data_IF_555428488154
#
_entry.id   IF_555428488154
#
_cell.length_a   1.000
_cell.length_b   1.000
_cell.length_c   1.000
_cell.angle_alpha   90.00
_cell.angle_beta   90.00
_cell.angle_gamma   90.00
#
_symmetry.space_group_name_H-M   'P 1'
#
loop_
_entity.id
_entity.type
_entity.pdbx_description
1 polymer ?
2 non-polymer ?
3 non-polymer ?
4 water ?
#
# COMPACT_ATOMS: atom_id res chain seq x y z
N UNK A 1 6.71 8.74 24.33
CA UNK A 1 7.22 7.36 24.07
C UNK A 1 6.18 6.49 23.41
N UNK A 2 6.56 5.27 23.04
CA UNK A 2 5.66 4.33 22.39
C UNK A 2 4.44 4.04 23.23
N UNK A 3 4.59 4.09 24.55
CA UNK A 3 3.45 3.83 25.42
C UNK A 3 2.42 4.94 25.30
N UNK A 4 2.89 6.19 25.21
CA UNK A 4 1.99 7.33 25.07
C UNK A 4 1.39 7.34 23.66
N UNK A 5 2.19 6.95 22.68
CA UNK A 5 1.74 6.90 21.29
C UNK A 5 0.58 5.94 21.17
N UNK A 6 0.74 4.74 21.73
CA UNK A 6 -0.33 3.75 21.67
C UNK A 6 -1.52 4.26 22.45
N UNK A 7 -1.23 4.93 23.56
CA UNK A 7 -2.29 5.45 24.40
C UNK A 7 -3.16 6.50 23.74
N UNK A 8 -2.53 7.51 23.13
CA UNK A 8 -3.26 8.57 22.47
C UNK A 8 -4.07 8.04 21.30
N UNK A 9 -3.46 7.17 20.50
CA UNK A 9 -4.16 6.59 19.36
C UNK A 9 -5.38 5.80 19.82
N UNK A 10 -5.23 5.10 20.95
CA UNK A 10 -6.33 4.32 21.50
C UNK A 10 -7.40 5.19 22.13
N UNK A 11 -7.01 6.36 22.62
CA UNK A 11 -7.96 7.28 23.24
C UNK A 11 -8.95 7.80 22.20
N UNK A 12 -8.43 8.24 21.06
CA UNK A 12 -9.27 8.80 20.01
C UNK A 12 -10.12 7.82 19.21
N UNK A 13 -9.73 6.55 19.17
CA UNK A 13 -10.51 5.55 18.44
C UNK A 13 -10.27 5.66 16.94
N UNK A 14 -11.00 4.88 16.10
CA UNK A 14 -12.03 3.89 16.43
C UNK A 14 -11.58 2.43 16.50
N UNK A 15 -10.29 2.18 16.25
CA UNK A 15 -9.78 0.82 16.27
C UNK A 15 -8.54 0.64 17.15
N UNK A 16 -8.15 -0.61 17.39
CA UNK A 16 -6.99 -0.89 18.23
C UNK A 16 -5.72 -0.31 17.63
N UNK A 17 -4.86 0.28 18.49
CA UNK A 17 -3.59 0.88 18.09
C UNK A 17 -2.71 -0.11 17.35
N UNK A 18 -2.88 -1.39 17.66
CA UNK A 18 -2.09 -2.45 17.04
C UNK A 18 -2.38 -2.56 15.55
N UNK A 19 -3.51 -2.02 15.13
CA UNK A 19 -3.91 -2.06 13.73
C UNK A 19 -2.96 -1.27 12.84
N UNK A 20 -2.17 -0.39 13.44
CA UNK A 20 -1.24 0.43 12.66
C UNK A 20 0.23 0.10 12.93
N UNK A 21 0.46 -0.96 13.70
CA UNK A 21 1.82 -1.38 14.04
C UNK A 21 2.70 -1.51 12.80
N UNK A 22 2.15 -2.13 11.75
CA UNK A 22 2.86 -2.31 10.49
C UNK A 22 1.79 -2.25 9.39
N UNK A 23 1.69 -1.10 8.73
CA UNK A 23 0.68 -0.88 7.71
C UNK A 23 1.21 0.06 6.62
N UNK A 24 0.84 -0.21 5.38
CA UNK A 24 1.27 0.61 4.26
C UNK A 24 2.79 0.78 4.16
N UNK A 25 3.21 1.92 3.60
CA UNK A 25 4.63 2.19 3.45
C UNK A 25 5.25 2.97 4.59
N UNK A 26 4.42 3.54 5.45
CA UNK A 26 4.96 4.33 6.55
C UNK A 26 4.61 3.98 7.98
N UNK A 27 3.61 3.15 8.21
CA UNK A 27 3.30 2.84 9.60
C UNK A 27 4.19 1.69 10.06
N UNK A 28 5.12 2.00 10.96
CA UNK A 28 6.06 1.00 11.46
C UNK A 28 7.44 1.61 11.37
N UNK A 29 8.43 1.02 12.04
CA UNK A 29 9.80 1.55 12.02
C UNK A 29 10.24 2.01 10.64
N UNK A 30 10.71 3.25 10.54
CA UNK A 30 11.16 3.79 9.27
C UNK A 30 10.06 3.91 8.24
N UNK A 31 10.40 3.91 6.96
CA UNK A 31 9.39 3.99 5.93
C UNK A 31 9.82 4.81 4.74
N UNK A 32 9.34 4.43 3.55
CA UNK A 32 9.68 5.15 2.32
C UNK A 32 8.67 4.83 1.22
N UNK A 33 8.65 5.66 0.18
CA UNK A 33 7.75 5.43 -0.93
C UNK A 33 6.56 6.39 -0.97
N UNK A 34 5.57 6.01 -1.75
CA UNK A 34 4.37 6.81 -1.89
C UNK A 34 3.29 6.30 -0.93
N UNK A 35 2.78 7.17 -0.05
CA UNK A 35 1.75 6.76 0.89
C UNK A 35 0.65 6.02 0.15
N UNK A 36 0.16 4.92 0.73
CA UNK A 36 -0.87 4.11 0.10
C UNK A 36 -2.28 4.66 0.27
N UNK A 37 -2.53 5.33 1.38
CA UNK A 37 -3.86 5.88 1.68
C UNK A 37 -3.78 6.89 2.82
N UNK A 38 -4.95 7.32 3.28
CA UNK A 38 -5.08 8.31 4.35
C UNK A 38 -4.29 7.91 5.60
N UNK A 39 -4.46 6.67 6.03
CA UNK A 39 -3.76 6.17 7.20
C UNK A 39 -2.25 6.25 6.98
N UNK A 40 -1.79 5.77 5.85
CA UNK A 40 -0.37 5.80 5.53
C UNK A 40 0.13 7.26 5.52
N UNK A 41 -0.76 8.19 5.19
CA UNK A 41 -0.40 9.61 5.15
C UNK A 41 -0.22 10.13 6.57
N UNK A 42 -1.04 9.64 7.49
CA UNK A 42 -0.94 10.06 8.87
C UNK A 42 0.40 9.61 9.42
N UNK A 43 0.82 8.39 9.08
CA UNK A 43 2.10 7.89 9.55
C UNK A 43 3.25 8.65 8.92
N UNK A 44 3.06 9.12 7.69
CA UNK A 44 4.09 9.88 7.00
C UNK A 44 4.32 11.17 7.75
N UNK A 45 3.22 11.88 8.04
CA UNK A 45 3.33 13.13 8.77
C UNK A 45 3.89 12.93 10.17
N UNK A 46 3.58 11.78 10.77
CA UNK A 46 4.07 11.50 12.11
C UNK A 46 5.59 11.31 12.05
N UNK A 47 6.06 10.54 11.07
CA UNK A 47 7.50 10.34 10.94
C UNK A 47 8.18 11.68 10.82
N UNK A 48 7.65 12.53 9.95
CA UNK A 48 8.19 13.86 9.76
C UNK A 48 8.27 14.59 11.10
N UNK A 49 7.17 14.56 11.84
CA UNK A 49 7.10 15.24 13.13
C UNK A 49 8.20 14.70 14.05
N UNK A 50 8.35 13.38 14.12
CA UNK A 50 9.37 12.78 14.97
C UNK A 50 10.77 13.20 14.53
N UNK A 51 11.00 13.34 13.22
CA UNK A 51 12.32 13.76 12.76
C UNK A 51 12.60 15.17 13.25
N UNK A 52 11.59 16.03 13.18
CA UNK A 52 11.74 17.41 13.64
C UNK A 52 12.07 17.46 15.13
N UNK A 53 11.43 16.60 15.92
CA UNK A 53 11.69 16.57 17.35
C UNK A 53 13.13 16.09 17.60
N UNK A 54 13.56 15.08 16.86
CA UNK A 54 14.91 14.56 17.02
C UNK A 54 15.91 15.69 16.75
N UNK A 55 15.63 16.49 15.71
CA UNK A 55 16.51 17.60 15.37
C UNK A 55 16.45 18.68 16.46
N UNK A 56 15.36 18.70 17.22
CA UNK A 56 15.20 19.67 18.30
C UNK A 56 15.90 19.14 19.55
N UNK A 57 16.58 18.02 19.41
CA UNK A 57 17.29 17.42 20.54
C UNK A 57 16.38 16.66 21.49
N UNK A 58 15.49 15.84 20.95
CA UNK A 58 14.58 15.06 21.76
C UNK A 58 14.62 13.58 21.38
N UNK A 59 13.95 12.75 22.16
CA UNK A 59 13.92 11.31 21.93
C UNK A 59 12.47 10.82 21.86
N UNK A 60 11.80 11.08 20.73
CA UNK A 60 10.40 10.71 20.44
C UNK A 60 9.94 9.31 20.81
N UNK A 61 10.82 8.33 20.66
CA UNK A 61 10.46 6.95 20.96
C UNK A 61 10.64 6.49 22.40
N UNK A 62 11.32 7.28 23.21
CA UNK A 62 11.57 6.87 24.58
C UNK A 62 11.03 7.70 25.72
N UNK A 63 11.20 9.02 25.66
CA UNK A 63 10.74 9.85 26.77
C UNK A 63 9.24 9.86 26.99
N UNK A 64 8.86 9.66 28.24
CA UNK A 64 7.46 9.65 28.62
C UNK A 64 6.95 11.08 28.81
N UNK A 65 5.63 11.26 28.82
CA UNK A 65 5.04 12.56 29.03
C UNK A 65 3.63 12.39 29.55
N UNK A 66 3.15 13.37 30.31
CA UNK A 66 1.81 13.33 30.88
C UNK A 66 0.76 13.83 29.90
N UNK A 67 -0.43 13.26 29.99
CA UNK A 67 -1.54 13.66 29.12
C UNK A 67 -2.86 13.05 29.62
N UNK A 68 -3.98 13.59 29.16
CA UNK A 68 -5.31 13.10 29.55
C UNK A 68 -6.19 12.74 28.36
N UNK A 69 -7.07 11.76 28.56
CA UNK A 69 -8.02 11.37 27.53
C UNK A 69 -9.39 11.81 28.06
N UNK A 70 -10.04 12.72 27.35
CA UNK A 70 -11.36 13.19 27.74
C UNK A 70 -12.30 13.16 26.55
N UNK A 71 -13.41 12.42 26.68
CA UNK A 71 -14.40 12.30 25.60
C UNK A 71 -13.67 11.93 24.31
N UNK A 72 -12.75 10.98 24.41
CA UNK A 72 -11.95 10.51 23.29
C UNK A 72 -11.13 11.62 22.67
N UNK A 73 -10.67 12.55 23.50
CA UNK A 73 -9.85 13.65 23.02
C UNK A 73 -8.59 13.73 23.87
N UNK A 74 -7.46 13.97 23.22
CA UNK A 74 -6.18 14.05 23.90
C UNK A 74 -5.86 15.47 24.34
N UNK A 75 -5.51 15.62 25.62
CA UNK A 75 -5.14 16.91 26.20
C UNK A 75 -3.69 16.75 26.66
N UNK A 76 -2.79 17.56 26.12
CA UNK A 76 -1.37 17.47 26.44
C UNK A 76 -0.88 18.26 27.66
N UNK A 77 -0.15 17.57 28.54
CA UNK A 77 0.38 18.22 29.73
C UNK A 77 0.10 17.48 31.03
N UNK A 78 0.74 17.88 32.14
CA UNK A 78 1.70 18.99 32.23
C UNK A 78 3.04 18.59 31.59
N UNK A 79 3.73 19.53 30.95
CA UNK A 79 5.04 19.26 30.35
C UNK A 79 6.17 19.78 31.25
N UNK A 80 7.19 18.95 31.43
CA UNK A 80 8.33 19.31 32.27
C UNK A 80 9.44 19.97 31.45
N UNK A 81 9.36 19.84 30.13
CA UNK A 81 10.35 20.42 29.23
C UNK A 81 9.75 20.60 27.85
N UNK A 82 10.49 21.21 26.94
CA UNK A 82 10.01 21.47 25.59
C UNK A 82 9.81 20.17 24.79
N UNK A 83 10.59 19.15 25.10
CA UNK A 83 10.49 17.88 24.39
C UNK A 83 9.17 17.16 24.64
N UNK A 84 8.70 17.19 25.88
CA UNK A 84 7.42 16.56 26.21
C UNK A 84 6.28 17.26 25.46
N UNK A 85 6.44 18.55 25.22
CA UNK A 85 5.46 19.34 24.48
C UNK A 85 5.42 18.85 23.04
N UNK A 86 6.61 18.76 22.44
CA UNK A 86 6.77 18.31 21.07
C UNK A 86 6.24 16.89 20.84
N UNK A 87 6.66 15.95 21.69
CA UNK A 87 6.23 14.56 21.53
C UNK A 87 4.72 14.41 21.60
N UNK A 88 4.11 14.99 22.62
CA UNK A 88 2.67 14.87 22.77
C UNK A 88 1.96 15.49 21.59
N UNK A 89 2.54 16.55 21.03
CA UNK A 89 1.94 17.23 19.87
C UNK A 89 1.95 16.30 18.66
N UNK A 90 3.05 15.58 18.47
CA UNK A 90 3.15 14.66 17.34
C UNK A 90 2.13 13.54 17.50
N UNK A 91 2.15 12.90 18.66
CA UNK A 91 1.23 11.80 18.91
C UNK A 91 -0.22 12.25 18.84
N UNK A 92 -0.52 13.41 19.42
CA UNK A 92 -1.88 13.94 19.40
C UNK A 92 -2.30 14.17 17.95
N UNK A 93 -1.38 14.63 17.13
CA UNK A 93 -1.68 14.88 15.72
C UNK A 93 -1.95 13.61 14.93
N UNK A 94 -1.16 12.55 15.11
CA UNK A 94 -1.42 11.34 14.34
C UNK A 94 -2.70 10.67 14.87
N UNK A 95 -2.97 10.80 16.17
CA UNK A 95 -4.18 10.22 16.74
C UNK A 95 -5.42 10.86 16.08
N UNK A 96 -5.47 12.18 16.03
CA UNK A 96 -6.59 12.87 15.40
C UNK A 96 -6.69 12.49 13.93
N UNK A 97 -5.57 12.54 13.23
CA UNK A 97 -5.50 12.20 11.80
C UNK A 97 -6.06 10.78 11.61
N UNK A 98 -5.46 9.83 12.31
CA UNK A 98 -5.86 8.43 12.21
C UNK A 98 -7.35 8.23 12.50
N UNK A 99 -7.85 8.94 13.50
CA UNK A 99 -9.25 8.82 13.87
C UNK A 99 -10.26 9.03 12.74
N UNK A 100 -9.91 9.88 11.78
CA UNK A 100 -10.81 10.20 10.66
C UNK A 100 -10.73 9.31 9.43
N UNK A 101 -10.00 8.21 9.54
CA UNK A 101 -9.79 7.33 8.39
C UNK A 101 -10.57 6.03 8.33
N UNK A 102 -10.63 5.46 7.13
CA UNK A 102 -11.25 4.17 6.88
C UNK A 102 -10.06 3.22 6.84
N UNK A 103 -10.28 1.96 7.20
CA UNK A 103 -9.21 0.97 7.23
C UNK A 103 -9.20 0.04 6.01
N UNK A 104 -8.01 -0.11 5.42
CA UNK A 104 -7.84 -0.97 4.25
C UNK A 104 -6.98 -2.18 4.63
N UNK A 105 -7.63 -3.33 4.81
CA UNK A 105 -6.95 -4.56 5.18
C UNK A 105 -5.82 -4.95 4.21
N UNK A 106 -6.01 -4.65 2.93
CA UNK A 106 -5.04 -4.96 1.90
C UNK A 106 -3.67 -4.33 2.10
N UNK A 107 -3.57 -3.38 3.03
CA UNK A 107 -2.30 -2.71 3.30
C UNK A 107 -1.69 -3.14 4.64
N UNK A 108 -2.37 -4.02 5.34
CA UNK A 108 -1.86 -4.52 6.61
C UNK A 108 -0.68 -5.42 6.29
N UNK A 109 0.50 -5.09 6.83
CA UNK A 109 1.71 -5.88 6.59
C UNK A 109 2.15 -5.79 5.14
N UNK A 110 1.97 -4.62 4.54
CA UNK A 110 2.36 -4.39 3.15
C UNK A 110 3.89 -4.47 3.02
N UNK A 111 4.40 -5.28 2.08
CA UNK A 111 5.84 -5.47 1.84
C UNK A 111 6.55 -4.19 1.41
N UNK A 112 7.53 -3.76 2.20
CA UNK A 112 8.25 -2.54 1.86
C UNK A 112 8.91 -2.68 0.49
N UNK A 113 9.05 -3.92 0.02
CA UNK A 113 9.65 -4.15 -1.29
C UNK A 113 8.80 -3.46 -2.36
N UNK A 114 7.50 -3.36 -2.09
CA UNK A 114 6.58 -2.73 -3.03
C UNK A 114 6.51 -1.23 -2.85
N UNK A 115 7.25 -0.69 -1.88
CA UNK A 115 7.26 0.74 -1.64
C UNK A 115 8.40 1.40 -2.39
N UNK A 116 8.10 2.52 -3.04
CA UNK A 116 9.09 3.25 -3.83
C UNK A 116 10.26 3.74 -2.99
N UNK A 117 11.41 3.98 -3.64
CA UNK A 117 12.63 4.47 -2.99
C UNK A 117 12.50 5.88 -2.43
N UNK A 118 11.79 6.73 -3.17
CA UNK A 118 11.59 8.13 -2.78
C UNK A 118 10.31 8.38 -2.00
N UNK A 119 10.32 9.46 -1.22
CA UNK A 119 9.18 9.83 -0.39
C UNK A 119 8.81 11.30 -0.57
N UNK A 120 7.53 11.64 -0.35
CA UNK A 120 7.09 13.03 -0.49
C UNK A 120 7.81 13.87 0.57
N UNK A 121 7.96 15.16 0.32
CA UNK A 121 8.64 16.04 1.27
C UNK A 121 7.85 16.22 2.56
N UNK A 122 8.56 16.57 3.62
CA UNK A 122 7.94 16.80 4.91
C UNK A 122 7.53 18.28 5.01
N UNK A 123 6.44 18.54 5.70
CA UNK A 123 5.97 19.92 5.86
C UNK A 123 6.86 20.71 6.82
N UNK B 1 6.17 -1.29 -14.40
CA UNK B 1 6.95 -2.45 -13.89
C UNK B 1 6.31 -3.09 -12.68
N UNK B 2 6.96 -4.13 -12.16
CA UNK B 2 6.47 -4.85 -10.99
C UNK B 2 5.85 -3.95 -9.92
N UNK B 3 6.57 -2.91 -9.51
CA UNK B 3 6.04 -2.02 -8.48
C UNK B 3 4.73 -1.37 -8.90
N UNK B 4 4.69 -0.85 -10.12
CA UNK B 4 3.50 -0.20 -10.63
C UNK B 4 2.33 -1.18 -10.72
N UNK B 5 2.64 -2.41 -11.12
CA UNK B 5 1.63 -3.46 -11.23
C UNK B 5 1.01 -3.74 -9.87
N UNK B 6 1.86 -3.92 -8.85
CA UNK B 6 1.38 -4.20 -7.51
C UNK B 6 0.59 -3.01 -7.01
N UNK B 7 1.10 -1.81 -7.31
CA UNK B 7 0.42 -0.60 -6.88
C UNK B 7 -0.95 -0.43 -7.50
N UNK B 8 -1.03 -0.50 -8.82
CA UNK B 8 -2.32 -0.33 -9.50
C UNK B 8 -3.37 -1.33 -9.05
N UNK B 9 -2.95 -2.57 -8.81
CA UNK B 9 -3.87 -3.61 -8.36
C UNK B 9 -4.34 -3.33 -6.94
N UNK B 10 -3.42 -2.89 -6.09
CA UNK B 10 -3.79 -2.58 -4.71
C UNK B 10 -4.72 -1.39 -4.64
N UNK B 11 -4.45 -0.40 -5.48
CA UNK B 11 -5.23 0.83 -5.56
C UNK B 11 -6.72 0.59 -5.80
N UNK B 12 -7.02 -0.18 -6.84
CA UNK B 12 -8.40 -0.45 -7.24
C UNK B 12 -9.09 -1.60 -6.51
N UNK B 13 -8.36 -2.69 -6.28
CA UNK B 13 -8.92 -3.85 -5.64
C UNK B 13 -9.17 -3.82 -4.14
N UNK B 14 -9.84 -4.87 -3.61
CA UNK B 14 -10.19 -5.06 -2.20
C UNK B 14 -9.22 -5.94 -1.40
N UNK B 15 -8.12 -6.36 -2.03
CA UNK B 15 -7.17 -7.22 -1.32
C UNK B 15 -5.71 -6.96 -1.68
N UNK B 16 -4.81 -7.49 -0.87
CA UNK B 16 -3.38 -7.30 -1.12
C UNK B 16 -3.00 -7.91 -2.46
N UNK B 17 -2.08 -7.26 -3.20
CA UNK B 17 -1.61 -7.72 -4.50
C UNK B 17 -0.95 -9.09 -4.41
N UNK B 18 -0.39 -9.36 -3.24
CA UNK B 18 0.29 -10.62 -2.96
C UNK B 18 -0.67 -11.82 -3.15
N UNK B 19 -1.97 -11.54 -3.11
CA UNK B 19 -2.99 -12.57 -3.28
C UNK B 19 -3.00 -13.15 -4.70
N UNK B 20 -2.32 -12.49 -5.64
CA UNK B 20 -2.28 -12.96 -7.01
C UNK B 20 -0.88 -13.39 -7.44
N UNK B 21 0.03 -13.44 -6.48
CA UNK B 21 1.41 -13.82 -6.74
C UNK B 21 1.49 -15.21 -7.39
N UNK B 22 0.75 -16.17 -6.84
CA UNK B 22 0.71 -17.53 -7.36
C UNK B 22 -0.74 -18.00 -7.20
N UNK B 23 -1.51 -17.92 -8.28
CA UNK B 23 -2.91 -18.30 -8.23
C UNK B 23 -3.38 -18.79 -9.60
N UNK B 24 -4.18 -19.86 -9.60
CA UNK B 24 -4.69 -20.41 -10.85
C UNK B 24 -3.59 -20.87 -11.79
N UNK B 25 -3.89 -20.88 -13.09
CA UNK B 25 -2.91 -21.30 -14.09
C UNK B 25 -2.20 -20.13 -14.77
N UNK B 26 -2.70 -18.90 -14.56
CA UNK B 26 -2.09 -17.74 -15.19
C UNK B 26 -1.57 -16.61 -14.30
N UNK B 27 -1.96 -16.57 -13.03
CA UNK B 27 -1.47 -15.51 -12.15
C UNK B 27 -0.10 -15.86 -11.60
N UNK B 28 0.92 -15.18 -12.10
CA UNK B 28 2.28 -15.44 -11.67
C UNK B 28 3.13 -15.82 -12.86
N UNK B 29 4.45 -15.74 -12.72
CA UNK B 29 5.37 -16.08 -13.81
C UNK B 29 4.81 -17.18 -14.72
N UNK B 30 4.77 -16.91 -16.03
CA UNK B 30 4.26 -17.89 -16.98
C UNK B 30 2.77 -18.16 -16.82
N UNK B 31 2.24 -19.07 -17.64
CA UNK B 31 0.83 -19.38 -17.56
C UNK B 31 0.29 -20.09 -18.79
N UNK B 32 -0.47 -21.16 -18.58
CA UNK B 32 -1.03 -21.91 -19.69
C UNK B 32 -2.15 -22.85 -19.19
N UNK B 33 -3.05 -23.19 -20.09
CA UNK B 33 -4.15 -24.07 -19.73
C UNK B 33 -5.45 -23.32 -19.76
N UNK B 34 -6.48 -23.92 -19.17
CA UNK B 34 -7.80 -23.29 -19.12
C UNK B 34 -7.96 -22.46 -17.86
N UNK B 35 -8.15 -21.15 -18.00
CA UNK B 35 -8.32 -20.32 -16.80
C UNK B 35 -9.33 -20.98 -15.88
N UNK B 36 -8.99 -21.08 -14.60
CA UNK B 36 -9.85 -21.71 -13.62
C UNK B 36 -11.03 -20.87 -13.17
N UNK B 37 -10.85 -19.55 -13.12
CA UNK B 37 -11.93 -18.69 -12.70
C UNK B 37 -11.76 -17.26 -13.21
N UNK B 38 -12.60 -16.36 -12.71
CA UNK B 38 -12.58 -14.97 -13.12
C UNK B 38 -11.19 -14.35 -12.91
N UNK B 39 -10.69 -14.45 -11.68
CA UNK B 39 -9.37 -13.91 -11.36
C UNK B 39 -8.34 -14.44 -12.35
N UNK B 40 -8.38 -15.74 -12.59
CA UNK B 40 -7.44 -16.39 -13.50
C UNK B 40 -7.61 -15.92 -14.94
N UNK B 41 -8.81 -15.45 -15.28
CA UNK B 41 -9.06 -14.94 -16.63
C UNK B 41 -8.39 -13.57 -16.75
N UNK B 42 -8.47 -12.79 -15.68
CA UNK B 42 -7.86 -11.47 -15.66
C UNK B 42 -6.36 -11.61 -15.88
N UNK B 43 -5.77 -12.62 -15.26
CA UNK B 43 -4.34 -12.86 -15.40
C UNK B 43 -4.02 -13.39 -16.79
N UNK B 44 -5.04 -13.90 -17.48
CA UNK B 44 -4.86 -14.41 -18.83
C UNK B 44 -4.74 -13.22 -19.78
N UNK B 45 -5.70 -12.31 -19.71
CA UNK B 45 -5.68 -11.14 -20.56
C UNK B 45 -4.48 -10.25 -20.31
N UNK B 46 -4.00 -10.25 -19.06
CA UNK B 46 -2.85 -9.45 -18.68
C UNK B 46 -1.61 -10.04 -19.33
N UNK B 47 -1.55 -11.37 -19.40
CA UNK B 47 -0.42 -12.05 -20.01
C UNK B 47 -0.38 -11.70 -21.49
N UNK B 48 -1.54 -11.67 -22.13
CA UNK B 48 -1.63 -11.32 -23.54
C UNK B 48 -1.12 -9.90 -23.70
N UNK B 49 -1.65 -9.00 -22.87
CA UNK B 49 -1.27 -7.59 -22.89
C UNK B 49 0.24 -7.45 -22.75
N UNK B 50 0.82 -8.10 -21.74
CA UNK B 50 2.25 -8.02 -21.51
C UNK B 50 3.04 -8.57 -22.68
N UNK B 51 2.46 -9.54 -23.38
CA UNK B 51 3.14 -10.13 -24.53
C UNK B 51 3.35 -9.09 -25.62
N UNK B 52 2.26 -8.51 -26.12
CA UNK B 52 2.33 -7.50 -27.16
C UNK B 52 3.35 -6.43 -26.75
N UNK B 53 3.20 -5.96 -25.51
CA UNK B 53 4.08 -4.93 -24.97
C UNK B 53 5.55 -5.24 -25.20
N UNK B 54 5.90 -6.51 -25.09
CA UNK B 54 7.29 -6.95 -25.29
C UNK B 54 7.62 -6.94 -26.77
N UNK B 55 6.64 -7.26 -27.60
CA UNK B 55 6.83 -7.29 -29.03
C UNK B 55 7.06 -5.87 -29.58
N UNK B 56 6.82 -4.87 -28.73
CA UNK B 56 7.00 -3.48 -29.12
C UNK B 56 8.31 -2.94 -28.55
N UNK B 57 9.14 -3.84 -28.03
CA UNK B 57 10.41 -3.43 -27.47
C UNK B 57 10.33 -2.91 -26.05
N UNK B 58 9.27 -3.27 -25.34
CA UNK B 58 9.10 -2.83 -23.95
C UNK B 58 9.42 -3.95 -22.96
N UNK B 59 9.72 -3.56 -21.72
CA UNK B 59 10.05 -4.51 -20.65
C UNK B 59 9.00 -4.41 -19.54
N UNK B 60 7.84 -5.05 -19.74
CA UNK B 60 6.72 -5.06 -18.79
C UNK B 60 7.08 -5.25 -17.32
N UNK B 61 8.17 -5.96 -17.05
CA UNK B 61 8.57 -6.20 -15.67
C UNK B 61 9.44 -5.12 -15.04
N UNK B 62 10.26 -4.45 -15.86
CA UNK B 62 11.17 -3.44 -15.32
C UNK B 62 10.81 -1.97 -15.59
N UNK B 63 10.50 -1.64 -16.83
CA UNK B 63 10.17 -0.27 -17.20
C UNK B 63 9.24 0.46 -16.24
N UNK B 64 9.70 1.61 -15.75
CA UNK B 64 8.94 2.45 -14.84
C UNK B 64 7.99 3.36 -15.61
N UNK B 65 7.04 3.96 -14.89
CA UNK B 65 6.08 4.87 -15.51
C UNK B 65 5.26 5.60 -14.46
N UNK B 66 4.80 6.79 -14.80
CA UNK B 66 4.02 7.60 -13.87
C UNK B 66 2.52 7.34 -13.93
N UNK B 67 1.91 7.26 -12.76
CA UNK B 67 0.47 7.03 -12.63
C UNK B 67 0.07 7.53 -11.26
N UNK B 68 -1.23 7.69 -11.05
CA UNK B 68 -1.73 8.17 -9.77
C UNK B 68 -2.97 7.39 -9.36
N UNK B 69 -3.13 7.17 -8.07
CA UNK B 69 -4.28 6.46 -7.56
C UNK B 69 -5.26 7.46 -6.94
N UNK B 70 -6.11 8.05 -7.77
CA UNK B 70 -7.08 9.01 -7.27
C UNK B 70 -8.40 8.31 -6.98
N UNK B 71 -8.87 8.44 -5.74
CA UNK B 71 -10.13 7.83 -5.33
C UNK B 71 -10.14 6.34 -5.69
N UNK B 72 -9.05 5.65 -5.34
CA UNK B 72 -8.91 4.23 -5.63
C UNK B 72 -9.29 3.92 -7.07
N UNK B 73 -8.71 4.70 -7.98
CA UNK B 73 -8.94 4.53 -9.40
C UNK B 73 -7.62 4.89 -10.08
N UNK B 74 -7.16 4.01 -10.95
CA UNK B 74 -5.89 4.22 -11.65
C UNK B 74 -5.93 5.27 -12.75
N UNK B 75 -5.01 6.23 -12.65
CA UNK B 75 -4.87 7.29 -13.63
C UNK B 75 -3.49 7.13 -14.27
N UNK B 76 -3.46 6.97 -15.59
CA UNK B 76 -2.20 6.79 -16.30
C UNK B 76 -1.63 8.07 -16.88
N UNK B 77 -0.31 8.23 -16.80
CA UNK B 77 0.33 9.41 -17.34
C UNK B 77 0.93 10.34 -16.31
N UNK B 78 1.77 11.30 -16.74
CA UNK B 78 2.16 11.53 -18.13
C UNK B 78 3.09 10.45 -18.68
N UNK B 79 2.85 10.03 -19.92
CA UNK B 79 3.68 8.99 -20.54
C UNK B 79 4.88 9.60 -21.27
N UNK B 80 6.07 9.28 -20.79
CA UNK B 80 7.32 9.78 -21.39
C UNK B 80 7.64 9.13 -22.72
N UNK B 81 7.03 7.97 -22.98
CA UNK B 81 7.24 7.25 -24.22
C UNK B 81 6.17 6.19 -24.38
N UNK B 82 5.99 5.71 -25.62
CA UNK B 82 4.96 4.71 -25.90
C UNK B 82 4.88 3.57 -24.88
N UNK B 83 6.02 2.96 -24.56
CA UNK B 83 6.03 1.86 -23.60
C UNK B 83 5.31 2.21 -22.30
N UNK B 84 5.57 3.40 -21.77
CA UNK B 84 4.91 3.80 -20.53
C UNK B 84 3.40 3.75 -20.69
N UNK B 85 2.91 4.18 -21.85
CA UNK B 85 1.49 4.17 -22.12
C UNK B 85 0.94 2.74 -22.10
N UNK B 86 1.59 1.86 -22.85
CA UNK B 86 1.19 0.46 -22.93
C UNK B 86 1.15 -0.25 -21.58
N UNK B 87 2.30 -0.25 -20.90
CA UNK B 87 2.40 -0.91 -19.60
C UNK B 87 1.36 -0.43 -18.59
N UNK B 88 1.14 0.88 -18.54
CA UNK B 88 0.17 1.41 -17.60
C UNK B 88 -1.23 0.93 -17.97
N UNK B 89 -1.51 0.86 -19.27
CA UNK B 89 -2.83 0.41 -19.71
C UNK B 89 -3.05 -1.04 -19.28
N UNK B 90 -2.05 -1.90 -19.53
CA UNK B 90 -2.14 -3.31 -19.16
C UNK B 90 -2.44 -3.46 -17.68
N UNK B 91 -1.56 -2.92 -16.84
CA UNK B 91 -1.73 -2.99 -15.39
C UNK B 91 -3.07 -2.41 -14.98
N UNK B 92 -3.43 -1.28 -15.58
CA UNK B 92 -4.70 -0.62 -15.27
C UNK B 92 -5.87 -1.54 -15.60
N UNK B 93 -5.76 -2.27 -16.71
CA UNK B 93 -6.81 -3.18 -17.12
C UNK B 93 -6.98 -4.36 -16.16
N UNK B 94 -5.88 -4.96 -15.73
CA UNK B 94 -5.99 -6.09 -14.81
C UNK B 94 -6.51 -5.61 -13.46
N UNK B 95 -6.05 -4.44 -13.03
CA UNK B 95 -6.49 -3.88 -11.75
C UNK B 95 -8.02 -3.79 -11.72
N UNK B 96 -8.60 -3.19 -12.76
CA UNK B 96 -10.06 -3.06 -12.83
C UNK B 96 -10.72 -4.44 -12.92
N UNK B 97 -10.12 -5.31 -13.71
CA UNK B 97 -10.62 -6.67 -13.91
C UNK B 97 -10.66 -7.45 -12.60
N UNK B 98 -9.56 -7.37 -11.85
CA UNK B 98 -9.43 -8.06 -10.57
C UNK B 98 -10.33 -7.50 -9.48
N UNK B 99 -10.49 -6.19 -9.44
CA UNK B 99 -11.30 -5.54 -8.42
C UNK B 99 -12.75 -6.02 -8.37
N UNK B 100 -13.18 -6.74 -9.40
CA UNK B 100 -14.55 -7.23 -9.48
C UNK B 100 -14.70 -8.75 -9.41
N UNK B 101 -13.84 -9.40 -8.64
CA UNK B 101 -13.90 -10.84 -8.53
C UNK B 101 -13.92 -11.30 -7.09
N UNK B 102 -14.35 -12.55 -6.89
CA UNK B 102 -14.35 -13.13 -5.56
C UNK B 102 -13.16 -14.09 -5.53
N UNK B 103 -12.54 -14.20 -4.36
CA UNK B 103 -11.35 -15.02 -4.22
C UNK B 103 -11.59 -16.49 -3.85
N UNK B 104 -11.25 -17.39 -4.77
CA UNK B 104 -11.40 -18.83 -4.52
C UNK B 104 -10.07 -19.31 -3.93
N UNK B 105 -10.10 -19.64 -2.64
CA UNK B 105 -8.91 -20.08 -1.92
C UNK B 105 -8.22 -21.31 -2.50
N UNK B 106 -8.98 -22.24 -3.07
CA UNK B 106 -8.37 -23.45 -3.60
C UNK B 106 -7.43 -23.23 -4.76
N UNK B 107 -7.44 -22.04 -5.36
CA UNK B 107 -6.55 -21.78 -6.48
C UNK B 107 -5.26 -21.10 -6.04
N UNK B 108 -5.16 -20.75 -4.77
CA UNK B 108 -3.94 -20.13 -4.26
C UNK B 108 -2.89 -21.23 -4.23
N UNK B 109 -1.80 -21.03 -4.95
CA UNK B 109 -0.72 -22.02 -5.00
C UNK B 109 -1.23 -23.31 -5.65
N UNK B 110 -2.03 -23.16 -6.70
CA UNK B 110 -2.59 -24.28 -7.44
C UNK B 110 -1.46 -25.05 -8.11
N UNK B 111 -1.56 -26.40 -8.15
CA UNK B 111 -0.52 -27.23 -8.77
C UNK B 111 -0.50 -27.02 -10.28
N UNK B 112 0.54 -26.39 -10.78
CA UNK B 112 0.66 -26.12 -12.21
C UNK B 112 0.62 -27.39 -13.07
N UNK B 113 1.07 -28.52 -12.53
CA UNK B 113 1.04 -29.75 -13.30
C UNK B 113 -0.39 -30.20 -13.59
N UNK B 114 -1.35 -29.44 -13.07
CA UNK B 114 -2.77 -29.73 -13.29
C UNK B 114 -3.31 -28.80 -14.37
N UNK B 115 -2.44 -27.94 -14.90
CA UNK B 115 -2.85 -27.00 -15.93
C UNK B 115 -2.68 -27.59 -17.34
N UNK B 116 -3.79 -27.67 -18.06
CA UNK B 116 -3.81 -28.21 -19.42
C UNK B 116 -2.75 -27.58 -20.30
N UNK B 117 -2.31 -28.31 -21.34
CA UNK B 117 -1.30 -27.85 -22.30
C UNK B 117 -1.80 -26.71 -23.19
N UNK B 118 -3.00 -26.90 -23.73
CA UNK B 118 -3.59 -25.91 -24.60
C UNK B 118 -4.19 -24.74 -23.84
N UNK B 119 -3.77 -23.54 -24.22
CA UNK B 119 -4.25 -22.32 -23.58
C UNK B 119 -5.13 -21.56 -24.55
N UNK B 120 -6.17 -20.87 -24.04
CA UNK B 120 -7.10 -20.10 -24.86
C UNK B 120 -6.45 -18.99 -25.69
N UNK B 121 -7.19 -18.48 -26.67
CA UNK B 121 -6.70 -17.44 -27.55
C UNK B 121 -6.74 -16.05 -26.90
N UNK B 122 -5.82 -15.18 -27.33
CA UNK B 122 -5.74 -13.84 -26.80
C UNK B 122 -6.76 -12.90 -27.43
N UNK B 123 -7.02 -11.79 -26.75
CA UNK B 123 -7.97 -10.76 -27.20
C UNK B 123 -9.42 -11.15 -26.94
X LIG C 1 7.21 5.13 10.27
X LIG D 1 4.77 1.64 14.84
X LIG D 1 6.13 1.83 15.45
X LIG D 1 7.25 1.23 15.26
X LIG D 1 5.76 1.22 16.87
X LIG D 1 6.31 3.33 15.64
X LIG D 1 7.38 4.23 15.48
X LIG D 1 7.07 5.65 15.80
X LIG D 1 8.68 3.85 15.04
X LIG E 1 3.87 -0.46 19.41
X LIG E 1 2.39 -0.31 19.24
X LIG E 1 1.44 -0.22 20.10
X LIG E 1 2.14 -1.79 18.74
X LIG E 1 2.16 0.66 18.07
X LIG E 1 1.29 1.72 17.77
X LIG E 1 1.45 2.35 16.44
X LIG E 1 0.30 2.20 18.66
X LIG F 1 20.39 16.22 24.89
X LIG F 1 21.00 15.40 23.80
X LIG F 1 22.06 14.67 23.75
X LIG F 1 21.51 16.62 22.91
X LIG F 1 19.84 14.74 23.07
X LIG F 1 19.58 13.48 22.51
X LIG F 1 18.25 13.30 21.91
X LIG F 1 20.52 12.41 22.53
X LIG G 1 1.50 -14.79 -15.95
X LIG H 1 3.06 -12.42 -9.77
X LIG H 1 4.20 -12.04 -10.68
X LIG H 1 5.31 -12.63 -10.96
X LIG H 1 4.76 -10.87 -9.77
X LIG H 1 3.57 -11.41 -11.92
X LIG H 1 3.80 -11.45 -13.30
X LIG H 1 2.87 -10.64 -14.12
X LIG H 1 4.84 -12.20 -13.91
X LIG I 1 2.48 -7.96 -8.71
X LIG I 1 1.19 -8.59 -8.30
X LIG I 1 0.20 -8.15 -7.61
X LIG I 1 1.81 -9.61 -7.24
X LIG I 1 0.68 -9.39 -9.51
X LIG I 1 -0.57 -9.60 -10.13
X LIG I 1 -0.54 -10.49 -11.32
X LIG I 1 -1.77 -9.02 -9.70
#
# INVERSE_FOLDING_TARGET
GILELAGTVGCVGPRTPIAYMKYGCFCGLGGHGQPRDAIDWCCHGHDCCYTRAEEAGCSPKTERYSWQCVNQSVLCGPAENKCQELLCKCDQEIANCLAQTEYNLKYLFYPQFLCEPDSPKCD
GILELAGTVGCVGPRTPIAYMKYGCFCGLGGHGQPRDAIDWCCHGHDCCYTRAEEAGCSPKTERYSWQCVNQSVLCGPAENKCQELLCKCDQEIANCLAQTEYNLKYLFYPQFLCEPDSPKCD
CA CA
MPD C1 C2 O2 CM C3 C4 O4 C5
MPD C1 C2 O2 CM C3 C4 O4 C5
MPD C1 C2 O2 CM C3 C4 O4 C5
CA CA
MPD C1 C2 O2 CM C3 C4 O4 C5
MPD C1 C2 O2 CM C3 C4 O4 C5
#
